data_IF_744143972650
#
_entry.id   IF_744143972650
#
_cell.length_a   1.000
_cell.length_b   1.000
_cell.length_c   1.000
_cell.angle_alpha   90.00
_cell.angle_beta   90.00
_cell.angle_gamma   90.00
#
_symmetry.space_group_name_H-M   'P 1'
#
loop_
_entity.id
_entity.type
_entity.pdbx_description
1 polymer ?
#
# COMPACT_ATOMS: atom_id res chain seq x y z
N UNK A 1 -14.91 -0.85 16.77
CA UNK A 1 -13.85 -1.94 15.75
C UNK A 1 -13.06 -3.29 16.69
N UNK A 2 -13.58 -4.56 16.47
CA UNK A 2 -13.02 -5.42 17.80
C UNK A 2 -11.38 -5.52 17.29
N UNK A 3 -10.56 -6.43 17.90
CA UNK A 3 -9.00 -6.41 17.63
C UNK A 3 -8.90 -7.25 16.25
N UNK A 4 -10.41 -7.96 16.38
CA UNK A 4 -10.21 -9.12 15.17
C UNK A 4 -11.00 -8.39 13.75
N UNK A 5 -11.52 -7.64 14.13
CA UNK A 5 -11.99 -6.29 12.41
C UNK A 5 -10.40 -6.06 11.67
N UNK A 6 -9.83 -5.16 13.03
CA UNK A 6 -8.63 -5.11 12.40
C UNK A 6 -7.47 -5.56 11.51
N UNK A 7 -7.51 -6.98 12.00
CA UNK A 7 -6.67 -8.15 11.96
C UNK A 7 -7.04 -8.18 10.39
N UNK A 8 -8.61 -8.58 10.12
CA UNK A 8 -9.05 -8.88 9.02
C UNK A 8 -8.78 -7.85 7.61
N UNK A 9 -9.13 -6.43 8.60
CA UNK A 9 -9.08 -5.53 7.43
C UNK A 9 -7.46 -5.18 6.79
N UNK A 10 -6.95 -5.32 7.90
CA UNK A 10 -4.79 -5.14 7.99
C UNK A 10 -4.76 -6.65 6.67
N UNK A 11 -4.98 -7.78 6.63
CA UNK A 11 -5.16 -8.69 6.08
C UNK A 11 -5.64 -8.49 4.48
N UNK A 12 -6.71 -7.93 4.43
CA UNK A 12 -7.49 -7.17 3.38
C UNK A 12 -6.82 -6.40 2.41
N UNK A 13 -5.75 -5.67 3.18
CA UNK A 13 -4.64 -4.52 2.64
C UNK A 13 -4.08 -5.39 1.74
N UNK A 14 -3.41 -6.16 2.36
CA UNK A 14 -2.23 -7.14 2.18
C UNK A 14 -2.44 -8.14 0.83
N UNK A 15 -3.77 -8.54 0.73
CA UNK A 15 -4.29 -9.06 -0.34
C UNK A 15 -4.52 -8.05 -1.61
N UNK A 16 -4.72 -6.95 -1.34
CA UNK A 16 -4.98 -5.88 -2.07
C UNK A 16 -4.07 -5.62 -3.15
N UNK A 17 -2.42 -5.21 -2.12
CA UNK A 17 -1.75 -5.06 -2.29
C UNK A 17 -0.71 -5.68 -3.59
N UNK A 18 -1.41 -7.04 -2.99
CA UNK A 18 -0.49 -8.10 -3.78
C UNK A 18 -0.99 -8.09 -5.13
N UNK A 19 -2.39 -7.54 -5.34
CA UNK A 19 -2.96 -7.53 -6.64
C UNK A 19 -2.89 -6.48 -7.61
N UNK A 20 -1.67 -5.41 -6.90
CA UNK A 20 -1.34 -4.01 -7.30
C UNK A 20 -0.20 -4.56 -8.41
N UNK A 21 0.11 -4.28 -9.82
CA UNK A 21 1.20 -4.54 -10.14
C UNK A 21 2.88 -3.22 -10.27
N UNK A 22 3.79 -3.27 -10.39
CA UNK A 22 4.28 -2.31 -10.95
C UNK A 22 4.28 -1.52 -12.20
N UNK A 23 4.06 -0.24 -12.77
CA UNK A 23 4.04 -0.73 -14.24
C UNK A 23 5.44 -1.41 -14.78
N UNK A 24 6.67 -1.30 -14.37
CA UNK A 24 7.66 -1.39 -14.90
C UNK A 24 8.22 -2.88 -14.71
N UNK A 25 7.91 -3.19 -13.48
CA UNK A 25 8.25 -4.83 -13.16
C UNK A 25 6.70 -5.66 -13.42
N UNK A 26 6.95 -6.99 -13.69
CA UNK A 26 5.77 -7.58 -13.47
C UNK A 26 5.13 -8.53 -12.50
N UNK A 27 6.03 -7.92 -11.39
CA UNK A 27 5.98 -8.13 -9.98
C UNK A 27 4.94 -7.68 -9.22
N UNK A 28 4.18 -7.69 -8.42
CA UNK A 28 3.39 -7.20 -7.24
C UNK A 28 4.36 -6.12 -6.57
N UNK A 29 3.70 -5.08 -5.88
CA UNK A 29 4.01 -3.99 -5.23
C UNK A 29 4.53 -4.37 -3.64
N UNK A 30 3.34 -5.53 -3.05
CA UNK A 30 4.06 -6.15 -1.79
C UNK A 30 5.26 -7.02 -1.67
N UNK A 31 5.08 -7.79 -2.93
CA UNK A 31 6.44 -8.83 -2.98
C UNK A 31 7.73 -8.52 -3.70
N UNK A 32 7.50 -7.15 -4.27
CA UNK A 32 8.39 -6.42 -4.36
C UNK A 32 9.58 -5.47 -3.62
N UNK A 33 8.76 -5.45 -2.34
CA UNK A 33 9.36 -4.81 -1.21
C UNK A 33 8.74 -3.56 -1.17
N UNK A 34 8.33 -3.05 -1.86
CA UNK A 34 7.83 -1.38 -2.12
C UNK A 34 7.04 -1.16 -0.52
N UNK A 35 6.37 -2.17 -0.20
CA UNK A 35 5.63 -1.47 1.21
C UNK A 35 6.47 -1.60 2.10
N UNK A 36 6.80 -0.28 3.16
CA UNK A 36 7.34 -1.20 3.99
C UNK A 36 6.46 -0.82 5.85
N UNK A 37 5.35 -0.79 5.57
CA UNK A 37 4.75 -0.43 6.75
C UNK A 37 3.05 -0.42 6.64
N UNK A 38 2.65 -0.95 7.29
CA UNK A 38 0.40 -1.21 6.95
C UNK A 38 0.49 -1.06 8.26
N UNK A 39 -0.38 0.24 8.77
CA UNK A 39 -1.06 0.84 10.00
C UNK A 39 -2.74 0.64 9.75
N UNK A 40 -3.48 0.23 10.47
CA UNK A 40 -4.65 0.56 10.31
C UNK A 40 -5.41 0.94 11.41
N UNK A 41 -6.12 1.77 12.06
CA UNK A 41 -6.36 2.62 12.78
C UNK A 41 -7.83 2.00 12.78
N UNK A 42 -7.80 1.75 14.67
CA UNK A 42 -9.58 1.24 14.65
C UNK A 42 -10.75 2.67 14.09
N UNK A 43 -10.32 4.12 13.75
CA UNK A 43 -11.31 4.56 13.42
C UNK A 43 -11.83 4.35 11.96
N UNK A 44 -10.96 3.48 11.35
CA UNK A 44 -11.09 3.15 9.82
C UNK A 44 -9.95 3.44 9.00
N UNK A 45 -8.65 4.12 9.46
CA UNK A 45 -7.94 4.80 8.51
C UNK A 45 -6.81 3.96 8.48
N UNK A 46 -6.61 3.96 7.17
CA UNK A 46 -5.52 3.42 6.43
C UNK A 46 -4.56 3.84 6.29
N UNK A 47 -2.74 3.61 6.94
CA UNK A 47 -1.92 4.14 6.93
C UNK A 47 -0.88 3.26 6.38
N UNK A 48 -0.39 3.68 4.98
CA UNK A 48 0.33 3.17 4.17
C UNK A 48 1.73 3.39 3.78
N UNK A 49 2.94 2.88 4.35
CA UNK A 49 4.33 3.72 4.48
C UNK A 49 4.99 2.74 3.11
N UNK A 50 5.29 3.46 2.14
CA UNK A 50 6.00 2.98 1.03
C UNK A 50 7.08 3.48 -0.06
N UNK A 51 7.71 2.94 -0.79
CA UNK A 51 8.78 3.34 -1.88
C UNK A 51 8.31 3.29 -3.30
N UNK A 52 9.11 3.85 -3.92
CA UNK A 52 8.72 3.52 -5.37
C UNK A 52 10.26 2.82 -5.86
N UNK A 53 10.33 2.42 -7.03
CA UNK A 53 11.60 1.87 -7.67
C UNK A 53 12.38 2.70 -8.39
N UNK A 54 12.05 3.89 -8.62
CA UNK A 54 12.30 4.89 -8.58
C UNK A 54 11.94 6.31 -8.33
N UNK A 55 12.59 7.55 -7.69
CA UNK A 55 12.06 8.78 -7.11
C UNK A 55 11.49 9.48 -8.32
N UNK A 56 12.11 9.43 -9.57
CA UNK A 56 11.03 10.15 -10.94
C UNK A 56 10.44 9.30 -11.74
N UNK A 57 9.72 8.46 -11.17
CA UNK A 57 8.66 7.64 -12.09
C UNK A 57 7.65 8.69 -12.22
N UNK A 58 7.78 8.44 -13.73
CA UNK A 58 6.38 9.58 -14.25
C UNK A 58 4.85 8.73 -13.63
N UNK A 59 4.42 7.05 -13.74
CA UNK A 59 3.74 6.82 -13.23
C UNK A 59 3.27 6.58 -11.78
N UNK A 60 3.94 7.38 -11.15
CA UNK A 60 4.22 7.25 -9.62
C UNK A 60 2.33 7.61 -9.12
N UNK A 61 1.64 8.57 -9.73
CA UNK A 61 1.27 9.05 -9.36
C UNK A 61 -0.36 7.99 -9.47
N UNK A 62 -0.37 7.87 -10.54
CA UNK A 62 -1.41 6.67 -11.06
C UNK A 62 -0.75 5.67 -10.19
N UNK A 63 -0.07 5.10 -9.94
CA UNK A 63 -0.05 4.00 -8.82
C UNK A 63 -0.14 4.66 -7.73
N UNK A 64 0.02 5.32 -6.93
CA UNK A 64 -0.60 5.76 -5.76
C UNK A 64 -2.07 5.90 -5.78
N UNK A 65 -2.91 6.71 -6.75
CA UNK A 65 -3.62 6.64 -7.07
C UNK A 65 -4.54 5.49 -7.21
N UNK A 66 -4.45 4.56 -7.60
CA UNK A 66 -5.01 3.05 -8.15
C UNK A 66 -4.88 2.33 -6.40
N UNK A 67 -3.62 2.69 -5.72
CA UNK A 67 -3.52 2.01 -4.16
C UNK A 67 -4.89 2.63 -3.20
N UNK A 68 -4.50 3.56 -3.54
CA UNK A 68 -5.85 4.77 -2.78
C UNK A 68 -7.32 4.11 -3.03
N UNK A 69 -7.36 4.16 -4.27
CA UNK A 69 -8.88 3.44 -5.04
C UNK A 69 -9.30 2.40 -4.20
N UNK A 70 -8.17 1.41 -4.33
CA UNK A 70 -8.28 -0.12 -4.06
C UNK A 70 -8.42 -0.65 -2.87
N UNK A 71 -7.80 0.06 -2.01
CA UNK A 71 -7.53 -0.09 -0.71
C UNK A 71 -8.74 0.68 -0.01
N UNK A 72 -9.65 1.64 -0.06
CA UNK A 72 -10.63 2.01 0.20
C UNK A 72 -12.02 1.42 -0.28
N UNK A 73 -11.97 0.84 -0.95
CA UNK A 73 -12.88 -0.65 -1.65
C UNK A 73 -12.86 -1.11 -0.63
N UNK A 74 -11.92 -1.35 0.45
CA UNK A 74 -12.18 -2.34 1.47
C UNK A 74 -12.96 -2.26 2.70
N UNK A 75 -13.95 -3.13 2.51
CA UNK A 75 -14.88 -2.64 4.09
C UNK A 75 -14.35 -2.42 5.49
N UNK A 76 -14.78 -1.65 5.73
CA UNK A 76 -14.15 -0.50 7.29
C UNK A 76 -12.66 0.39 7.06
N UNK A 77 -12.27 0.29 5.95
CA UNK A 77 -11.42 1.47 5.46
C UNK A 77 -13.02 2.58 5.16
N UNK A 78 -12.03 4.14 5.90
CA UNK A 78 -13.10 5.14 5.81
C UNK A 78 -11.92 6.03 5.01
N UNK A 79 -10.83 5.83 5.18
CA UNK A 79 -9.74 6.92 4.90
C UNK A 79 -7.75 6.60 4.49
N UNK A 80 -7.33 6.99 2.98
CA UNK A 80 -6.25 6.01 3.12
C UNK A 80 -5.09 7.12 2.65
N UNK A 81 -4.22 7.05 3.54
CA UNK A 81 -2.68 7.81 4.00
C UNK A 81 -2.12 6.79 3.43
N UNK A 82 -1.41 7.85 1.98
CA UNK A 82 -0.40 6.59 1.67
C UNK A 82 0.89 7.58 2.08
N UNK A 83 2.05 7.04 2.77
CA UNK A 83 3.10 7.93 3.07
C UNK A 83 4.51 7.15 2.15
N UNK A 84 5.01 8.01 1.41
CA UNK A 84 6.02 8.35 0.34
C UNK A 84 6.99 8.38 1.00
N UNK A 85 8.26 7.71 1.05
CA UNK A 85 9.86 7.50 1.25
C UNK A 85 10.48 6.88 0.71
N UNK A 86 12.06 7.60 0.94
CA UNK A 86 13.02 7.10 -0.12
C UNK A 86 14.27 6.58 0.67
N UNK A 87 13.48 6.75 2.42
CA UNK A 87 14.51 5.92 3.32
C UNK A 87 13.89 4.97 4.43
N UNK A 88 14.60 3.56 4.12
CA UNK A 88 16.03 3.65 3.51
C UNK A 88 15.64 3.29 1.78
N UNK A 89 16.42 3.44 0.47
CA UNK A 89 16.17 3.25 -0.79
C UNK A 89 15.92 1.59 -0.65
N UNK A 90 15.19 1.76 -1.70
CA UNK A 90 14.92 0.47 -2.13
C UNK A 90 15.84 -0.25 -3.00
N UNK A 91 15.75 -1.66 -2.36
CA UNK A 91 17.20 -2.56 -3.53
C UNK A 91 16.66 -3.44 -4.25
N UNK A 92 16.65 -4.01 -5.15
CA UNK A 92 16.76 -5.28 -5.32
C UNK A 92 17.08 -6.44 -5.39
N UNK A 93 18.09 -6.53 -4.25
CA UNK A 93 18.92 -7.39 -3.98
C UNK A 93 17.83 -8.51 -2.55
#
# INVERSE_FOLDING_TARGET
>A
MTPEDILRVEHDIVLTLKNIYDPEIPVNIYDLGLIYEIDFDPEGVANIKMTLTAPNCPMADILIEDINVQVKKINGVKEVNIILTFEPPWDRS
#
